data_IF_542315671254
#
_entry.id   IF_542315671254
#
_cell.length_a   1.000
_cell.length_b   1.000
_cell.length_c   1.000
_cell.angle_alpha   90.00
_cell.angle_beta   90.00
_cell.angle_gamma   90.00
#
_symmetry.space_group_name_H-M   'P 1'
#
loop_
_entity.id
_entity.type
_entity.pdbx_description
1 polymer ?
#
# COMPACT_ATOMS: atom_id res chain seq x y z
N UNK A 1 -6.26 -13.74 4.51
CA UNK A 1 -6.17 -12.87 5.76
C UNK A 1 -7.33 -12.74 5.86
N UNK A 2 -8.49 -11.77 5.53
CA UNK A 2 -9.35 -11.94 5.53
C UNK A 2 -10.50 -13.26 5.77
N UNK A 3 -9.81 -14.30 5.49
CA UNK A 3 -11.08 -15.55 5.81
C UNK A 3 -9.97 -15.91 6.93
N UNK A 4 -8.96 -15.70 7.63
CA UNK A 4 -8.55 -15.95 9.02
C UNK A 4 -7.42 -17.13 9.06
N UNK A 5 -6.99 -17.00 7.45
CA UNK A 5 -6.35 -18.56 7.33
C UNK A 5 -4.91 -17.79 7.89
N UNK A 6 -4.46 -16.24 7.89
CA UNK A 6 -3.17 -15.84 8.11
C UNK A 6 -3.41 -15.10 9.35
N UNK A 7 -2.37 -14.94 10.22
CA UNK A 7 -2.63 -13.80 11.42
C UNK A 7 -3.80 -13.71 12.27
N UNK A 8 -4.94 -15.38 12.44
CA UNK A 8 -5.68 -15.00 13.04
C UNK A 8 -5.19 -15.07 14.66
N UNK A 9 -4.68 -15.39 15.07
CA UNK A 9 -4.16 -15.28 16.27
C UNK A 9 -3.48 -13.62 16.80
N UNK A 10 -2.93 -13.23 16.16
CA UNK A 10 -2.32 -11.85 15.73
C UNK A 10 -3.79 -10.87 16.02
N UNK A 11 -5.32 -10.89 15.89
CA UNK A 11 -6.05 -10.05 15.41
C UNK A 11 -6.37 -9.47 14.20
N UNK A 12 -5.35 -9.85 13.11
CA UNK A 12 -5.35 -9.71 12.03
C UNK A 12 -6.37 -9.14 10.91
N UNK A 13 -7.05 -10.53 11.09
CA UNK A 13 -8.89 -10.52 10.76
C UNK A 13 -9.54 -9.37 10.72
N UNK A 14 -9.56 -8.76 12.42
CA UNK A 14 -10.64 -8.13 12.71
C UNK A 14 -10.31 -6.65 12.28
N UNK A 15 -9.02 -5.96 11.88
CA UNK A 15 -8.79 -4.80 11.37
C UNK A 15 -9.28 -4.77 9.88
N UNK A 16 -9.45 -5.42 9.17
CA UNK A 16 -10.54 -5.66 7.83
C UNK A 16 -11.83 -5.98 7.93
N UNK A 17 -12.26 -6.38 9.38
CA UNK A 17 -13.91 -7.26 8.89
C UNK A 17 -14.41 -6.38 10.13
N UNK A 18 -13.88 -5.10 10.74
CA UNK A 18 -14.24 -4.54 11.70
C UNK A 18 -13.57 -3.05 12.04
N UNK A 19 -13.08 -2.10 10.45
CA UNK A 19 -12.69 -1.09 10.70
C UNK A 19 -13.01 -0.48 11.77
N UNK A 20 -12.25 0.12 12.45
CA UNK A 20 -12.29 1.00 13.17
C UNK A 20 -11.87 2.89 13.00
N UNK A 21 -12.41 4.10 13.07
CA UNK A 21 -12.22 4.95 12.82
C UNK A 21 -12.76 5.95 14.10
N UNK A 22 -11.43 7.00 14.53
CA UNK A 22 -11.76 7.62 15.27
C UNK A 22 -12.48 6.91 16.75
N UNK A 23 -12.16 5.83 17.44
CA UNK A 23 -12.60 4.89 18.06
C UNK A 23 -14.06 4.55 17.47
N UNK A 24 -14.43 4.77 16.21
CA UNK A 24 -16.18 3.86 16.14
C UNK A 24 -15.99 3.23 14.99
N UNK A 25 -17.07 2.08 14.99
CA UNK A 25 -17.23 1.39 13.43
C UNK A 25 -18.28 1.66 13.72
N UNK A 26 -18.27 2.13 12.08
CA UNK A 26 -19.63 2.57 11.69
C UNK A 26 -19.55 3.16 10.10
N UNK A 27 -20.84 3.84 9.05
CA UNK A 27 -20.37 3.73 8.06
C UNK A 27 -19.33 4.46 7.41
N UNK A 28 -18.94 5.16 7.71
CA UNK A 28 -17.67 5.97 7.49
C UNK A 28 -16.41 5.05 7.43
N UNK A 29 -16.11 4.51 8.64
CA UNK A 29 -15.03 3.58 8.58
C UNK A 29 -14.78 2.13 7.74
N UNK A 30 -16.07 2.25 7.14
CA UNK A 30 -16.21 0.97 6.61
C UNK A 30 -16.06 1.62 4.95
N UNK A 31 -16.80 3.18 5.10
CA UNK A 31 -16.57 3.87 3.49
C UNK A 31 -15.33 3.98 3.13
N UNK A 32 -14.38 4.26 4.17
CA UNK A 32 -12.81 4.54 3.82
C UNK A 32 -12.18 3.18 3.38
N UNK A 33 -12.89 1.98 3.88
CA UNK A 33 -11.85 0.66 3.48
C UNK A 33 -12.69 0.84 2.00
N UNK A 34 -13.47 0.76 1.77
CA UNK A 34 -14.10 0.87 0.08
C UNK A 34 -13.15 1.27 -0.39
N UNK A 35 -12.89 2.95 -0.27
CA UNK A 35 -12.22 3.86 -0.91
C UNK A 35 -10.93 3.02 -1.44
N UNK A 36 -10.11 2.44 -0.19
CA UNK A 36 -8.75 1.88 -0.45
C UNK A 36 -8.95 0.20 -1.01
N UNK A 37 -9.74 0.09 -0.99
CA UNK A 37 -10.29 -1.09 -1.49
C UNK A 37 -10.86 -0.88 -2.93
N UNK A 38 -11.18 0.08 -3.76
CA UNK A 38 -11.61 -0.09 -4.94
C UNK A 38 -9.72 0.94 -5.34
N UNK A 39 -8.88 1.70 -4.54
CA UNK A 39 -7.55 1.83 -4.96
C UNK A 39 -6.60 0.60 -5.24
N UNK A 40 -7.08 -0.69 -4.25
CA UNK A 40 -6.04 -1.63 -4.99
C UNK A 40 -6.62 -2.49 -5.93
N UNK A 41 -8.02 -2.73 -6.13
CA UNK A 41 -8.31 -3.17 -7.08
C UNK A 41 -7.74 -2.08 -8.38
N UNK A 42 -7.84 -0.89 -8.26
CA UNK A 42 -7.33 -0.49 -9.56
C UNK A 42 -5.72 -0.72 -9.63
N UNK A 43 -5.17 -0.50 -8.71
CA UNK A 43 -3.07 -0.80 -8.89
C UNK A 43 -3.30 -2.02 -9.48
N UNK A 44 -4.43 -3.34 -9.02
CA UNK A 44 -4.16 -4.57 -9.95
C UNK A 44 -4.16 -4.08 -11.41
N UNK A 45 -5.16 -3.33 -11.78
CA UNK A 45 -5.83 -3.51 -13.23
C UNK A 45 -4.57 -2.87 -13.49
N UNK A 46 -3.85 -1.80 -13.59
CA UNK A 46 -3.02 -1.13 -13.65
C UNK A 46 -1.70 -1.81 -13.96
N UNK A 47 -1.36 -2.43 -12.89
CA UNK A 47 -0.27 -3.87 -13.14
C UNK A 47 -0.33 -4.97 -14.04
N UNK A 48 -1.40 -5.31 -14.42
CA UNK A 48 -1.75 -5.94 -15.15
C UNK A 48 -1.52 -5.84 -16.65
N UNK A 49 -2.30 -4.65 -16.79
CA UNK A 49 -1.78 -4.01 -18.36
C UNK A 49 -0.63 -3.42 -18.65
N UNK A 50 -0.01 -2.85 -17.52
CA UNK A 50 1.92 -2.96 -17.71
C UNK A 50 2.21 -3.90 -17.70
N UNK A 51 2.11 -5.09 -17.37
CA UNK A 51 2.81 -6.29 -17.48
C UNK A 51 2.72 -7.31 -18.72
N UNK A 52 1.17 -7.52 -19.07
CA UNK A 52 0.32 -8.20 -19.71
C UNK A 52 -0.19 -7.74 -20.66
N UNK A 53 -0.41 -6.56 -20.95
CA UNK A 53 -1.28 -6.06 -22.07
C UNK A 53 -0.42 -5.79 -23.08
N UNK A 54 1.04 -5.91 -23.17
CA UNK A 54 1.40 -5.99 -24.81
C UNK A 54 1.36 -7.78 -25.13
N UNK A 55 0.68 -8.43 -25.13
CA UNK A 55 0.71 -10.06 -25.04
C UNK A 55 -1.03 -9.94 -25.50
N UNK A 56 -1.84 -8.80 -26.10
CA UNK A 56 -3.45 -8.79 -26.43
C UNK A 56 -3.59 -7.97 -27.20
N UNK A 57 -2.20 -7.98 -28.36
CA UNK A 57 -2.58 -6.94 -29.00
C UNK A 57 -4.04 -6.19 -29.78
N UNK A 58 -5.04 -7.12 -29.63
CA UNK A 58 -6.22 -6.70 -30.09
C UNK A 58 -6.80 -5.62 -29.40
N UNK A 59 -6.65 -5.41 -28.19
CA UNK A 59 -7.37 -4.62 -27.27
C UNK A 59 -6.63 -3.43 -27.33
N UNK A 60 -5.20 -3.26 -28.12
CA UNK A 60 -4.66 -2.33 -28.10
C UNK A 60 -5.12 -1.37 -29.91
N UNK A 61 -6.37 -1.82 -30.29
CA UNK A 61 -6.82 -1.51 -31.41
C UNK A 61 -8.29 -0.97 -31.33
N UNK A 62 -8.89 -1.55 -29.80
CA UNK A 62 -9.75 -0.99 -29.57
C UNK A 62 -10.21 0.21 -28.65
N UNK A 63 -11.31 1.00 -28.96
CA UNK A 63 -11.28 2.34 -28.50
C UNK A 63 -11.02 2.31 -26.80
N UNK A 64 -10.79 3.23 -26.10
CA UNK A 64 -10.18 2.99 -24.49
C UNK A 64 -9.49 1.19 -24.07
N UNK A 65 -8.84 1.31 -24.68
CA UNK A 65 -8.06 0.15 -24.74
C UNK A 65 -7.41 -0.92 -23.09
N UNK A 66 -6.97 0.55 -22.28
CA UNK A 66 -7.11 0.27 -20.38
C UNK A 66 -8.63 0.10 -20.00
N UNK A 67 -9.97 0.59 -20.25
CA UNK A 67 -11.14 -0.07 -19.66
C UNK A 67 -11.42 -1.36 -20.08
N UNK A 68 -10.92 -1.60 -21.63
CA UNK A 68 -11.77 -3.07 -21.61
C UNK A 68 -10.98 -4.14 -21.20
N UNK A 69 -9.02 -3.88 -21.41
CA UNK A 69 -8.43 -5.11 -20.63
C UNK A 69 -9.14 -4.88 -18.80
N UNK A 70 -8.57 -3.85 -18.29
CA UNK A 70 -9.44 -3.91 -16.58
C UNK A 70 -11.03 -4.47 -16.59
N UNK A 71 -11.84 -4.52 -17.04
CA UNK A 71 -13.54 -5.55 -17.16
C UNK A 71 -13.16 -6.45 -17.66
N UNK A 72 -12.27 -6.77 -18.68
CA UNK A 72 -11.75 -8.49 -18.87
C UNK A 72 -10.84 -9.32 -17.95
N UNK A 73 -10.42 -8.80 -16.89
CA UNK A 73 -9.49 -9.11 -16.00
C UNK A 73 -9.74 -8.70 -14.69
N UNK A 74 -11.13 -8.69 -14.39
CA UNK A 74 -12.18 -7.96 -12.79
C UNK A 74 -12.15 -9.44 -12.46
N UNK A 75 -12.24 -10.46 -12.93
CA UNK A 75 -12.32 -11.59 -12.25
C UNK A 75 -11.67 -12.05 -10.94
N UNK A 76 -10.88 -11.95 -10.65
CA UNK A 76 -9.88 -11.44 -9.35
C UNK A 76 -10.26 -11.17 -8.54
N UNK A 77 -9.97 -9.51 -9.15
CA UNK A 77 -10.28 -8.56 -7.73
C UNK A 77 -12.62 -8.32 -7.72
N UNK A 78 -13.56 -8.77 -8.78
CA UNK A 78 -14.29 -9.38 -8.10
C UNK A 78 -14.54 -10.90 -7.23
N UNK A 79 -13.75 -11.69 -7.47
CA UNK A 79 -14.18 -12.60 -6.63
C UNK A 79 -13.46 -12.35 -5.05
N UNK A 80 -12.63 -11.53 -4.79
CA UNK A 80 -11.47 -10.91 -3.86
C UNK A 80 -13.26 -9.90 -3.38
N UNK A 81 -13.52 -9.08 -3.74
CA UNK A 81 -14.64 -8.47 -3.12
C UNK A 81 -15.60 -9.21 -2.71
N UNK A 82 -16.23 -10.30 -2.98
CA UNK A 82 -17.33 -11.10 -3.10
C UNK A 82 -17.18 -11.82 -1.63
N UNK A 83 -15.94 -12.14 -2.02
CA UNK A 83 -15.22 -12.88 -0.61
C UNK A 83 -15.05 -12.16 0.68
N UNK A 84 -14.66 -11.07 0.83
CA UNK A 84 -14.30 -10.02 1.79
C UNK A 84 -15.54 -9.31 2.15
N UNK A 85 -16.77 -9.23 1.15
CA UNK A 85 -18.07 -8.95 1.45
C UNK A 85 -18.69 -9.85 2.61
N UNK A 86 -18.70 -11.00 2.22
CA UNK A 86 -19.15 -12.38 2.90
C UNK A 86 -18.34 -12.94 4.14
N UNK A 87 -16.94 -12.41 4.29
CA UNK A 87 -16.31 -12.71 5.62
C UNK A 87 -17.09 -11.24 6.50
N UNK A 88 -17.15 -10.42 5.79
CA UNK A 88 -17.60 -9.10 6.66
C UNK A 88 -18.78 -9.11 7.40
N UNK A 89 -19.81 -9.24 6.62
CA UNK A 89 -21.12 -9.85 6.95
C UNK A 89 -21.15 -10.68 8.21
N UNK A 90 -20.48 -12.00 7.79
CA UNK A 90 -20.06 -13.25 8.50
C UNK A 90 -19.63 -12.91 9.90
N UNK A 91 -19.29 -11.94 9.99
CA UNK A 91 -17.94 -11.26 10.64
C UNK A 91 -18.96 -10.02 12.11
N UNK A 92 -19.32 -9.28 11.29
CA UNK A 92 -20.38 -8.93 11.74
C UNK A 92 -21.75 -9.40 12.56
N UNK A 93 -22.52 -10.06 12.28
CA UNK A 93 -23.36 -10.73 12.49
C UNK A 93 -22.97 -11.56 13.80
N UNK A 94 -21.90 -12.60 13.59
CA UNK A 94 -21.60 -14.10 14.40
C UNK A 94 -20.86 -13.70 15.38
N UNK A 95 -19.85 -12.38 15.14
CA UNK A 95 -18.80 -12.10 16.01
C UNK A 95 -19.15 -10.77 16.90
N UNK A 96 -19.62 -10.01 16.18
CA UNK A 96 -19.65 -8.69 17.02
C UNK A 96 -21.45 -8.94 17.39
N UNK A 97 -22.31 -9.49 17.34
CA UNK A 97 -23.38 -10.08 17.39
C UNK A 97 -24.50 -8.21 17.06
N UNK A 98 -23.80 -7.32 15.74
CA UNK A 98 -24.33 -6.21 15.27
C UNK A 98 -25.73 -6.65 14.82
N UNK A 99 -26.64 -5.45 15.10
CA UNK A 99 -27.93 -5.89 14.43
C UNK A 99 -28.08 -5.59 12.84
N UNK A 100 -28.76 -6.81 12.22
CA UNK A 100 -28.78 -6.43 10.65
C UNK A 100 -29.10 -5.42 10.23
N UNK A 101 -29.85 -4.13 10.98
CA UNK A 101 -30.08 -3.07 9.90
C UNK A 101 -28.57 -2.33 10.33
N UNK A 102 -27.71 -2.34 11.71
CA UNK A 102 -26.69 -1.78 11.50
C UNK A 102 -25.20 -2.20 10.38
N UNK A 103 -25.43 -3.76 10.49
CA UNK A 103 -24.55 -4.41 9.04
C UNK A 103 -24.81 -3.67 7.50
N UNK A 104 -26.44 -3.60 7.87
CA UNK A 104 -26.69 -3.08 6.53
C UNK A 104 -26.10 -1.64 5.92
N UNK A 105 -25.75 -0.69 7.09
CA UNK A 105 -25.25 0.27 6.85
C UNK A 105 -23.94 0.29 6.78
N UNK A 106 -23.25 -0.43 7.88
CA UNK A 106 -21.96 -0.60 7.99
C UNK A 106 -21.27 -1.37 6.01
N UNK A 107 -22.10 -2.36 5.62
CA UNK A 107 -21.91 -2.81 4.54
C UNK A 107 -22.24 -2.03 2.91
N UNK A 108 -23.09 -1.12 3.38
CA UNK A 108 -23.77 -0.16 2.92
C UNK A 108 -22.49 1.06 2.46
N UNK A 109 -21.96 1.46 3.58
CA UNK A 109 -21.06 2.20 3.80
C UNK A 109 -19.49 2.02 2.42
N UNK A 110 -18.92 0.54 2.63
CA UNK A 110 -18.18 0.12 1.85
C UNK A 110 -18.75 -0.13 0.96
N UNK A 111 -19.59 -0.38 0.44
CA UNK A 111 -19.64 -0.39 -1.13
C UNK A 111 -20.01 1.02 -1.93
N UNK A 112 -20.45 2.05 -1.25
CA UNK A 112 -20.78 3.23 -1.44
C UNK A 112 -19.35 3.62 -1.72
N UNK A 113 -18.40 3.58 -0.79
CA UNK A 113 -16.74 4.26 -0.99
C UNK A 113 -16.31 3.39 -2.19
N UNK A 114 -16.55 2.17 -2.05
CA UNK A 114 -15.26 1.10 -3.09
C UNK A 114 -16.43 2.06 -4.65
N UNK A 115 -17.62 1.82 -4.80
CA UNK A 115 -18.28 2.62 -6.31
C UNK A 115 -17.70 3.56 -6.49
N UNK A 116 -17.86 4.82 -5.55
CA UNK A 116 -17.36 6.05 -5.91
C UNK A 116 -15.91 6.45 -6.13
N UNK A 117 -14.83 5.46 -5.77
CA UNK A 117 -13.93 5.68 -5.78
C UNK A 117 -13.60 4.95 -7.08
N UNK A 118 -13.93 3.68 -7.06
CA UNK A 118 -13.88 3.16 -8.92
C UNK A 118 -14.56 4.19 -9.77
N UNK A 119 -15.42 4.97 -10.00
CA UNK A 119 -15.88 6.21 -10.56
C UNK A 119 -15.17 7.04 -11.06
N UNK A 120 -14.28 7.48 -9.95
CA UNK A 120 -13.66 8.59 -10.16
C UNK A 120 -12.47 8.25 -10.74
N UNK A 121 -11.84 7.00 -10.48
CA UNK A 121 -11.14 6.74 -11.01
C UNK A 121 -11.10 6.19 -12.71
N UNK A 122 -12.16 5.97 -12.60
CA UNK A 122 -13.13 5.79 -14.44
C UNK A 122 -13.26 6.80 -15.33
N UNK A 123 -13.34 7.89 -14.25
CA UNK A 123 -13.65 9.37 -15.38
C UNK A 123 -12.14 9.71 -15.13
N UNK A 124 -11.64 9.50 -14.70
CA UNK A 124 -10.10 10.26 -14.85
C UNK A 124 -9.41 9.64 -16.34
N UNK A 125 -9.48 8.01 -16.06
CA UNK A 125 -9.45 6.97 -17.31
C UNK A 125 -9.80 7.36 -18.55
N UNK A 126 -11.04 7.77 -18.25
CA UNK A 126 -11.45 8.37 -19.69
C UNK A 126 -11.43 9.46 -19.99
N UNK A 127 -11.36 10.61 -19.32
CA UNK A 127 -10.63 12.07 -19.68
C UNK A 127 -9.18 11.62 -20.53
N UNK A 128 -8.58 10.70 -19.52
CA UNK A 128 -7.04 10.88 -19.76
C UNK A 128 -6.68 9.89 -21.12
N UNK A 129 -7.21 8.97 -21.17
CA UNK A 129 -7.32 7.75 -22.45
C UNK A 129 -7.71 8.48 -23.79
N UNK A 130 -6.96 9.25 -24.13
CA UNK A 130 -7.47 9.52 -25.64
C UNK A 130 -7.72 8.11 -26.69
N UNK A 131 -8.48 8.22 -27.96
CA UNK A 131 -8.73 6.84 -28.49
C UNK A 131 -7.84 7.37 -29.62
N UNK A 132 -7.21 5.93 -30.50
CA UNK A 132 -6.48 5.85 -31.32
C UNK A 132 -6.41 6.51 -32.66
N UNK A 133 -8.16 7.00 -33.00
CA UNK A 133 -8.31 8.15 -33.67
C UNK A 133 -7.87 9.52 -33.67
N UNK A 134 -8.39 10.13 -32.47
CA UNK A 134 -7.28 11.62 -32.27
C UNK A 134 -5.80 11.62 -33.02
N UNK A 135 -5.52 10.32 -32.25
CA UNK A 135 -3.49 10.79 -32.27
C UNK A 135 -3.60 10.54 -33.99
N UNK A 136 -4.11 9.45 -34.32
CA UNK A 136 -3.53 9.01 -35.87
C UNK A 136 -3.98 10.22 -37.00
N UNK A 137 -5.03 10.89 -36.72
CA UNK A 137 -5.65 11.92 -37.27
C UNK A 137 -4.77 13.19 -36.99
N UNK A 138 -4.30 13.80 -35.58
CA UNK A 138 -3.72 14.69 -35.34
C UNK A 138 -1.80 14.69 -36.35
N UNK A 139 -1.35 13.58 -35.97
CA UNK A 139 0.01 13.32 -36.53
C UNK A 139 -0.14 13.26 -37.96
N UNK A 140 -1.20 12.65 -38.49
CA UNK A 140 -0.97 12.79 -40.39
C UNK A 140 -0.85 14.16 -40.51
N UNK A 141 -1.30 15.58 -39.86
CA UNK A 141 -1.14 17.12 -40.17
C UNK A 141 0.48 17.37 -39.70
N UNK A 142 0.63 16.84 -38.04
CA UNK A 142 2.54 17.26 -37.89
C UNK A 142 3.49 16.42 -38.15
N UNK A 143 3.58 14.62 -39.01
CA UNK A 143 4.21 14.19 -39.48
C UNK A 143 4.89 14.44 -40.95
N UNK A 144 3.14 15.49 -41.20
CA UNK A 144 3.71 16.30 -43.10
C UNK A 144 4.79 17.82 -42.44
N UNK A 145 4.98 17.92 -41.42
CA UNK A 145 5.86 19.06 -40.45
C UNK A 145 7.44 18.64 -40.30
N UNK A 146 7.41 17.83 -39.34
CA UNK A 146 8.77 17.11 -38.43
C UNK A 146 9.01 16.36 -39.22
N UNK A 147 10.64 15.66 -39.76
CA UNK A 147 11.63 14.63 -39.72
C UNK A 147 11.96 14.52 -38.25
N UNK A 148 11.73 13.45 -37.50
CA UNK A 148 12.55 13.46 -36.69
C UNK A 148 13.05 11.66 -36.59
N UNK A 149 14.46 11.20 -36.73
CA UNK A 149 14.33 10.02 -36.91
C UNK A 149 14.42 9.41 -35.56
N UNK A 150 13.71 8.87 -35.23
CA UNK A 150 13.78 7.74 -33.41
C UNK A 150 14.69 6.46 -33.54
N UNK A 151 15.72 6.47 -33.34
CA UNK A 151 16.83 5.22 -33.03
C UNK A 151 16.06 3.72 -33.74
N UNK A 152 16.03 3.30 -34.88
CA UNK A 152 15.31 2.00 -35.36
C UNK A 152 15.61 1.05 -34.20
N UNK A 153 16.83 0.63 -33.44
CA UNK A 153 17.21 -0.24 -32.91
C UNK A 153 16.31 -0.55 -31.78
N UNK A 154 15.94 0.20 -30.84
CA UNK A 154 15.23 0.19 -29.86
C UNK A 154 13.80 0.19 -30.32
N UNK A 155 13.19 0.35 -31.07
CA UNK A 155 11.93 0.00 -31.81
C UNK A 155 11.38 -1.65 -31.84
N UNK A 156 12.94 -1.83 -33.13
CA UNK A 156 12.85 -3.20 -33.38
C UNK A 156 13.12 -4.28 -32.68
N UNK A 157 13.90 -4.26 -31.24
CA UNK A 157 13.58 -5.31 -30.36
C UNK A 157 12.47 -4.94 -29.56
N UNK A 158 11.75 -4.06 -29.73
CA UNK A 158 10.64 -4.27 -28.94
C UNK A 158 9.25 -5.26 -29.74
N UNK A 159 9.74 -4.66 -31.03
CA UNK A 159 8.83 -5.73 -32.12
C UNK A 159 8.62 -6.92 -32.35
N UNK A 160 9.94 -7.61 -31.91
CA UNK A 160 10.15 -8.81 -31.86
C UNK A 160 9.76 -9.80 -30.52
N UNK A 161 9.41 -9.27 -29.43
CA UNK A 161 8.99 -9.48 -28.12
C UNK A 161 7.55 -9.54 -28.86
N UNK A 162 7.03 -8.64 -29.04
CA UNK A 162 5.50 -8.38 -29.43
C UNK A 162 5.53 -9.60 -30.57
N UNK A 163 6.19 -9.97 -31.15
CA UNK A 163 5.82 -11.18 -32.35
C UNK A 163 5.95 -12.68 -31.38
N UNK A 164 6.87 -12.70 -30.44
CA UNK A 164 6.69 -14.29 -30.10
C UNK A 164 5.95 -14.86 -29.16
N UNK A 165 4.98 -13.34 -28.07
CA UNK A 165 4.41 -13.65 -26.87
C UNK A 165 2.84 -13.38 -26.72
N UNK A 166 2.25 -13.23 -28.33
CA UNK A 166 0.80 -12.85 -28.09
C UNK A 166 -0.11 -14.16 -28.10
N UNK A 167 -1.07 -13.87 -26.83
CA UNK A 167 -2.14 -15.16 -26.50
C UNK A 167 -3.14 -14.64 -27.51
N UNK A 168 -3.70 -15.75 -27.63
CA UNK A 168 -4.53 -15.93 -29.05
C UNK A 168 -6.08 -15.80 -28.17
N UNK A 169 -6.95 -14.63 -28.09
CA UNK A 169 -8.33 -14.75 -27.51
C UNK A 169 -9.13 -14.37 -28.82
N UNK A 170 -10.31 -15.13 -28.54
CA UNK A 170 -11.33 -15.69 -29.42
C UNK A 170 -12.62 -14.56 -29.23
N UNK A 171 -12.81 -14.23 -27.84
CA UNK A 171 -13.93 -13.23 -27.59
C UNK A 171 -13.75 -12.19 -26.33
N UNK A 172 -13.91 -11.01 -25.87
CA UNK A 172 -14.33 -10.39 -25.14
C UNK A 172 -15.46 -9.68 -24.71
N UNK A 173 -15.28 -9.40 -23.22
CA UNK A 173 -16.67 -8.49 -23.32
C UNK A 173 -16.35 -6.91 -23.37
N UNK A 174 -17.56 -6.53 -23.98
CA UNK A 174 -17.37 -5.13 -24.54
C UNK A 174 -18.65 -4.12 -23.32
N UNK A 175 -18.83 -3.04 -23.30
CA UNK A 175 -19.10 -1.89 -21.93
C UNK A 175 -20.34 -2.00 -22.37
N UNK A 176 -21.21 -2.77 -22.84
CA UNK A 176 -22.33 -2.97 -23.09
C UNK A 176 -22.62 -4.51 -22.75
N UNK A 177 -21.73 -5.24 -21.57
CA UNK A 177 -21.73 -6.28 -21.05
C UNK A 177 -22.49 -7.71 -22.29
N UNK A 178 -21.96 -7.32 -23.77
CA UNK A 178 -21.87 -8.30 -24.33
C UNK A 178 -20.67 -8.91 -24.84
N UNK A 179 -20.47 -10.12 -25.24
CA UNK A 179 -19.57 -10.93 -25.61
C UNK A 179 -18.92 -10.46 -27.19
N UNK A 180 -18.09 -9.81 -27.76
CA UNK A 180 -17.44 -9.37 -29.16
C UNK A 180 -16.53 -10.69 -29.25
N UNK A 181 -16.77 -10.89 -30.94
CA UNK A 181 -15.39 -11.72 -31.51
C UNK A 181 -14.34 -10.12 -31.65
N UNK A 182 -13.28 -11.26 -31.71
CA UNK A 182 -12.08 -10.21 -31.53
C UNK A 182 -11.83 -10.38 -33.58
N UNK A 183 -11.36 -9.01 -34.17
CA UNK A 183 -11.72 -9.08 -35.42
C UNK A 183 -9.80 -10.12 -35.83
N UNK A 184 -9.61 -10.95 -36.18
CA UNK A 184 -8.85 -11.82 -36.54
C UNK A 184 -7.77 -11.09 -37.97
N UNK A 185 -8.89 -10.21 -38.68
CA UNK A 185 -8.14 -9.81 -40.09
C UNK A 185 -7.59 -8.21 -40.06
N UNK A 186 -7.47 -7.25 -38.86
CA UNK A 186 -7.29 -6.34 -38.85
C UNK A 186 -5.62 -6.35 -38.43
N UNK A 187 -4.89 -6.19 -39.78
CA UNK A 187 -3.78 -6.64 -39.95
C UNK A 187 -2.27 -4.95 -39.10
N UNK A 188 -2.94 -4.35 -37.98
CA UNK A 188 -2.43 -3.08 -37.21
C UNK A 188 -0.96 -2.95 -37.72
N UNK A 189 -0.96 -1.80 -38.07
CA UNK A 189 0.38 -1.45 -38.11
C UNK A 189 1.27 -1.53 -36.54
N UNK A 190 2.10 -2.09 -36.56
CA UNK A 190 2.58 -3.12 -35.25
C UNK A 190 3.23 -1.66 -34.40
N UNK A 191 4.23 -0.85 -35.00
CA UNK A 191 3.91 0.40 -34.55
C UNK A 191 3.09 1.41 -33.71
N UNK A 192 2.15 1.83 -34.32
CA UNK A 192 0.89 2.37 -33.84
C UNK A 192 0.34 1.98 -32.83
N UNK A 193 -0.26 0.28 -32.63
CA UNK A 193 -0.25 -0.11 -31.73
C UNK A 193 0.58 -0.12 -30.50
N UNK A 194 1.89 0.09 -30.53
CA UNK A 194 3.07 0.16 -29.36
C UNK A 194 2.74 1.39 -28.93
N UNK A 195 2.64 2.45 -29.79
CA UNK A 195 2.39 4.14 -29.47
C UNK A 195 1.97 4.26 -28.63
N UNK A 196 0.81 3.52 -28.76
CA UNK A 196 -0.92 3.54 -27.98
C UNK A 196 -0.93 2.88 -26.73
N UNK A 197 0.00 1.69 -26.73
CA UNK A 197 0.76 1.26 -25.18
C UNK A 197 1.39 2.08 -24.11
N UNK A 198 2.77 2.90 -25.44
CA UNK A 198 3.42 3.80 -24.58
C UNK A 198 2.73 5.26 -24.12
N UNK A 199 1.53 5.45 -24.56
CA UNK A 199 0.99 6.79 -24.20
C UNK A 199 -0.21 6.25 -23.16
N UNK A 200 -0.46 4.96 -23.03
CA UNK A 200 -1.54 4.93 -22.22
C UNK A 200 -0.40 4.54 -20.93
N UNK A 201 0.38 4.01 -21.02
CA UNK A 201 1.83 3.50 -20.47
C UNK A 201 1.92 4.87 -19.83
N UNK A 202 2.29 5.97 -20.21
CA UNK A 202 2.46 7.25 -19.71
C UNK A 202 1.44 8.02 -18.80
N UNK A 203 0.46 7.76 -19.33
CA UNK A 203 -0.92 8.07 -18.25
C UNK A 203 -1.07 7.26 -16.79
N UNK A 204 -0.62 6.21 -17.33
CA UNK A 204 -0.49 5.16 -15.65
C UNK A 204 0.62 5.46 -15.12
N UNK A 205 1.43 6.43 -15.04
CA UNK A 205 2.78 6.83 -14.70
C UNK A 205 2.26 7.87 -14.07
N UNK A 206 1.70 8.59 -14.63
CA UNK A 206 1.04 10.10 -13.87
C UNK A 206 0.17 9.51 -12.58
N UNK A 207 -0.77 8.61 -13.24
CA UNK A 207 -1.86 8.31 -11.56
C UNK A 207 -1.02 7.49 -10.77
N UNK A 208 -0.06 6.95 -11.16
CA UNK A 208 0.59 6.13 -9.85
C UNK A 208 1.52 7.35 -9.48
N UNK A 209 1.96 8.23 -9.63
CA UNK A 209 2.79 9.76 -9.48
C UNK A 209 2.02 10.19 -8.36
N UNK A 210 0.07 10.26 -8.90
CA UNK A 210 -0.33 10.88 -8.02
C UNK A 210 -0.96 10.44 -6.56
N UNK A 211 -1.09 8.81 -6.80
CA UNK A 211 -1.58 8.15 -5.48
C UNK A 211 -0.36 8.28 -4.45
N UNK A 212 1.14 8.26 -5.00
CA UNK A 212 2.07 8.29 -4.16
C UNK A 212 2.10 9.80 -3.74
N UNK A 213 1.96 10.89 -4.02
CA UNK A 213 1.76 12.39 -3.72
C UNK A 213 0.71 12.45 -2.58
N UNK A 214 -0.71 11.30 -2.80
CA UNK A 214 -1.96 11.56 -1.56
C UNK A 214 -1.18 11.03 -0.63
N UNK A 215 -0.23 9.75 -0.93
CA UNK A 215 -0.06 8.47 0.18
C UNK A 215 0.66 9.90 1.19
N UNK A 216 1.97 10.14 0.57
CA UNK A 216 2.74 11.29 1.30
C UNK A 216 2.23 12.51 1.89
N UNK A 217 0.99 13.32 1.46
CA UNK A 217 0.15 14.11 2.20
C UNK A 217 -0.62 13.63 3.88
N UNK A 218 -1.03 12.07 2.95
CA UNK A 218 -1.59 11.65 4.56
C UNK A 218 -0.92 11.32 5.25
N UNK A 219 0.35 10.71 4.92
CA UNK A 219 1.56 10.50 5.82
C UNK A 219 2.42 12.10 6.87
N UNK A 220 2.05 12.87 6.07
CA UNK A 220 3.03 14.45 6.97
C UNK A 220 1.55 14.52 7.92
N UNK A 221 0.03 14.45 7.44
CA UNK A 221 -0.99 15.21 8.12
C UNK A 221 -1.58 14.14 9.05
N UNK A 222 -0.29 12.60 9.21
CA UNK A 222 -1.45 11.59 10.32
C UNK A 222 -1.51 12.27 11.83
N UNK A 223 -0.87 13.21 12.16
CA UNK A 223 -1.07 13.70 13.63
C UNK A 223 -2.24 14.65 13.72
N UNK A 224 -3.67 15.15 12.73
CA UNK A 224 -4.97 15.28 12.57
C UNK A 224 -5.54 14.28 12.47
N UNK A 225 -6.75 13.69 13.35
CA UNK A 225 -7.40 13.21 13.36
C UNK A 225 -8.25 12.62 11.99
N UNK A 226 -8.74 13.52 11.39
CA UNK A 226 -9.27 13.16 10.04
C UNK A 226 -8.29 12.32 9.18
N UNK A 227 -6.60 12.39 9.08
CA UNK A 227 -6.05 11.43 8.33
C UNK A 227 -5.68 10.17 9.58
N UNK A 228 -6.35 9.55 10.61
CA UNK A 228 -6.04 8.87 11.03
C UNK A 228 -6.42 7.39 10.65
N UNK A 229 -6.60 7.06 8.99
CA UNK A 229 -7.04 5.95 8.40
C UNK A 229 -7.00 4.81 9.51
N UNK A 230 -8.39 3.91 9.39
CA UNK A 230 -8.64 2.59 9.82
C UNK A 230 -7.30 1.90 9.47
N UNK A 231 -7.22 1.05 10.45
CA UNK A 231 -5.91 -0.03 10.20
C UNK A 231 -6.36 -0.72 8.80
N UNK A 232 -7.41 -1.71 8.67
CA UNK A 232 -7.69 -2.03 7.39
C UNK A 232 -7.11 -1.34 6.18
N UNK A 233 -7.53 0.18 6.33
CA UNK A 233 -7.16 0.86 4.81
C UNK A 233 -5.87 1.38 4.47
N UNK A 234 -5.00 1.59 5.89
CA UNK A 234 -3.78 1.28 5.83
C UNK A 234 -3.07 0.58 5.07
N UNK A 235 -3.39 -0.81 5.50
CA UNK A 235 -2.86 -1.67 4.87
C UNK A 235 -3.08 -2.17 3.37
N UNK A 236 -4.38 -1.39 3.27
CA UNK A 236 -4.78 -1.65 1.84
C UNK A 236 -3.98 -1.04 0.50
N UNK A 237 -3.86 0.46 1.61
CA UNK A 237 -2.64 1.39 0.31
C UNK A 237 -1.64 0.89 0.33
N UNK A 238 -0.69 -0.03 1.64
CA UNK A 238 0.31 -0.63 1.43
C UNK A 238 0.78 -1.85 0.38
N UNK A 239 -0.54 -2.25 0.66
CA UNK A 239 -0.75 -3.49 -0.64
C UNK A 239 -0.59 -2.48 -2.11
N UNK A 240 -1.16 -1.20 -2.11
CA UNK A 240 -1.62 -1.08 -3.11
C UNK A 240 0.11 -0.45 -3.78
N UNK A 241 0.58 0.20 -2.93
CA UNK A 241 2.12 0.61 -3.32
C UNK A 241 3.16 -0.69 -3.41
N UNK A 242 2.83 -1.46 -2.84
CA UNK A 242 3.75 -3.14 -3.39
C UNK A 242 3.11 -3.33 -4.68
N UNK A 243 1.51 -3.70 -4.96
CA UNK A 243 1.26 -3.95 -6.10
C UNK A 243 2.04 -2.89 -7.67
N UNK A 244 1.88 -1.60 -7.13
CA UNK A 244 2.35 -0.49 -8.03
C UNK A 244 4.07 -0.47 -8.32
N UNK A 245 4.83 -0.83 -7.51
CA UNK A 245 6.31 -1.09 -7.10
C UNK A 245 6.41 -2.65 -7.86
N UNK A 246 5.56 -3.17 -7.73
CA UNK A 246 6.01 -4.66 -8.37
C UNK A 246 5.47 -4.47 -10.29
N UNK A 247 4.50 -3.56 -10.50
CA UNK A 247 4.68 -3.42 -12.01
C UNK A 247 5.65 -2.38 -12.61
N UNK A 248 6.38 -1.32 -11.46
CA UNK A 248 7.10 -0.10 -12.01
C UNK A 248 8.40 -0.90 -12.47
N UNK A 249 8.54 -1.76 -11.63
CA UNK A 249 9.93 -2.64 -11.58
C UNK A 249 9.65 -3.78 -12.68
N UNK A 250 8.34 -4.47 -12.75
CA UNK A 250 8.40 -5.02 -13.90
C UNK A 250 8.64 -4.40 -15.47
N UNK A 251 8.27 -3.54 -15.34
CA UNK A 251 8.42 -2.68 -16.27
C UNK A 251 9.72 -2.03 -16.47
N UNK A 252 10.75 -1.56 -15.86
CA UNK A 252 12.01 -1.05 -15.79
C UNK A 252 12.63 -2.07 -16.23
N UNK A 253 12.95 -3.64 -15.59
CA UNK A 253 14.19 -4.20 -15.51
C UNK A 253 13.35 -5.59 -16.67
N UNK A 254 12.27 -5.62 -17.24
CA UNK A 254 11.43 -6.83 -18.01
C UNK A 254 11.92 -7.86 -17.42
N UNK A 255 12.78 -8.41 -18.42
CA UNK A 255 12.95 -10.17 -18.14
C UNK A 255 14.04 -10.05 -16.86
N UNK A 256 14.84 -9.38 -16.62
CA UNK A 256 15.44 -9.39 -15.85
C UNK A 256 15.30 -8.66 -14.73
N UNK A 257 14.03 -8.78 -14.51
CA UNK A 257 13.67 -8.40 -13.04
C UNK A 257 13.90 -9.15 -11.73
N UNK A 258 13.53 -10.52 -12.03
CA UNK A 258 14.32 -11.67 -10.78
C UNK A 258 15.93 -10.74 -10.84
N UNK A 259 16.78 -11.11 -11.29
CA UNK A 259 18.02 -10.81 -11.02
C UNK A 259 18.21 -9.30 -10.41
N UNK A 260 17.55 -8.73 -11.31
CA UNK A 260 17.94 -7.23 -10.42
C UNK A 260 17.46 -6.86 -9.29
N UNK A 261 16.11 -7.68 -8.55
CA UNK A 261 15.35 -7.94 -7.55
C UNK A 261 16.65 -8.91 -6.57
N UNK A 262 16.85 -9.94 -6.97
CA UNK A 262 18.27 -10.19 -5.83
C UNK A 262 19.61 -9.91 -5.58
N UNK A 263 19.94 -9.56 -6.92
CA UNK A 263 20.39 -8.12 -6.48
C UNK A 263 20.89 -6.88 -5.67
N UNK A 264 19.52 -6.03 -5.56
CA UNK A 264 19.24 -4.81 -4.44
C UNK A 264 19.04 -6.03 -3.40
N UNK A 265 18.44 -7.09 -3.03
CA UNK A 265 18.09 -7.81 -2.07
C UNK A 265 19.93 -7.99 -1.05
N UNK A 266 20.39 -8.72 -1.78
CA UNK A 266 21.75 -8.60 -1.45
C UNK A 266 22.44 -7.10 -1.46
N UNK A 267 22.29 -6.36 -1.62
CA UNK A 267 23.12 -5.16 -0.99
C UNK A 267 22.32 -4.77 -0.51
N UNK A 268 21.01 -4.58 0.35
CA UNK A 268 20.65 -4.04 1.27
C UNK A 268 20.49 -5.04 2.20
N UNK A 269 21.01 -6.25 2.41
CA UNK A 269 21.37 -7.41 2.94
C UNK A 269 22.67 -6.84 3.57
N UNK A 270 23.76 -6.57 2.55
CA UNK A 270 25.16 -6.43 3.26
C UNK A 270 25.62 -4.81 3.63
N UNK A 271 24.31 -3.66 3.51
CA UNK A 271 23.86 -2.53 4.31
C UNK A 271 23.57 -2.87 4.92
N UNK A 272 22.84 -3.21 5.70
CA UNK A 272 22.29 -4.27 6.77
C UNK A 272 22.73 -5.18 7.93
N UNK A 273 24.05 -5.59 7.06
CA UNK A 273 24.93 -6.52 8.17
C UNK A 273 25.94 -5.12 8.46
N UNK A 274 26.49 -4.28 7.67
CA UNK A 274 27.47 -3.51 8.02
C UNK A 274 26.33 -2.08 8.97
N UNK A 275 25.41 -2.26 9.41
CA UNK A 275 24.88 -0.99 10.33
C UNK A 275 24.25 -0.13 9.76
N UNK A 276 24.71 0.33 8.53
CA UNK A 276 24.13 1.31 7.66
C UNK A 276 22.83 1.60 8.08
N UNK A 277 21.76 1.01 8.17
CA UNK A 277 20.56 1.27 8.65
C UNK A 277 20.42 1.16 10.47
N UNK A 278 21.16 1.46 11.32
CA UNK A 278 21.10 1.00 12.53
C UNK A 278 21.23 2.89 13.06
N UNK A 279 20.21 3.02 13.43
CA UNK A 279 19.41 4.31 13.53
C UNK A 279 19.87 4.06 15.20
N UNK A 280 21.06 4.38 16.11
CA UNK A 280 20.54 4.59 17.54
C UNK A 280 20.10 5.69 18.28
N UNK A 281 19.23 5.08 18.84
CA UNK A 281 18.19 6.37 19.28
C UNK A 281 18.71 5.86 20.79
N UNK A 282 18.87 7.82 21.27
CA UNK A 282 19.44 8.03 22.44
C UNK A 282 18.30 8.24 23.45
N UNK A 283 18.37 7.50 24.50
CA UNK A 283 17.65 7.90 25.48
C UNK A 283 17.65 9.12 26.12
N UNK A 284 17.11 9.94 26.73
CA UNK A 284 17.09 11.13 27.61
C UNK A 284 17.94 10.88 28.59
N UNK A 285 18.46 12.15 29.04
CA UNK A 285 19.50 12.25 29.96
C UNK A 285 20.97 11.60 30.45
N UNK A 286 20.97 10.55 29.84
CA UNK A 286 22.41 9.66 29.10
C UNK A 286 23.42 10.54 28.19
N UNK A 287 24.31 10.67 28.86
CA UNK A 287 25.87 10.99 28.65
C UNK A 287 26.32 9.79 27.45
N UNK A 288 26.25 10.00 26.18
CA UNK A 288 26.94 9.30 25.02
C UNK A 288 28.16 9.60 24.71
N UNK A 289 28.77 10.65 24.79
CA UNK A 289 30.19 11.27 24.67
C UNK A 289 31.13 10.18 25.61
N UNK A 290 31.02 9.61 26.81
CA UNK A 290 31.71 8.80 27.42
C UNK A 290 31.99 7.52 27.00
N UNK A 291 32.76 7.12 27.71
CA UNK A 291 32.97 5.39 27.06
C UNK A 291 31.80 4.47 27.73
N UNK A 292 31.29 3.75 26.96
CA UNK A 292 30.21 2.84 27.40
C UNK A 292 30.44 2.33 28.56
N UNK A 293 29.63 2.30 29.44
CA UNK A 293 29.48 1.16 31.07
C UNK A 293 29.95 -0.34 30.26
N UNK A 294 30.45 -1.02 30.77
CA UNK A 294 30.51 -2.27 30.59
C UNK A 294 29.30 -3.50 30.89
N UNK A 295 28.78 -3.84 30.25
CA UNK A 295 27.92 -4.87 30.27
C UNK A 295 27.73 -6.47 30.93
N UNK A 296 28.84 -6.54 31.67
CA UNK A 296 28.88 -7.86 32.58
C UNK A 296 28.46 -8.38 33.40
N UNK A 297 28.51 -9.28 33.61
CA UNK A 297 27.51 -10.30 35.44
C UNK A 297 28.63 -9.45 35.91
N UNK A 298 29.93 -9.48 36.74
CA UNK A 298 31.00 -9.11 37.16
C UNK A 298 30.70 -7.17 37.44
N UNK A 299 31.14 -6.74 36.63
CA UNK A 299 30.10 -5.16 36.89
C UNK A 299 29.19 -4.87 37.15
N UNK A 300 27.70 -5.92 36.74
CA UNK A 300 26.61 -5.86 37.51
C UNK A 300 26.38 -5.65 38.79
N UNK A 301 27.70 -7.21 39.64
CA UNK A 301 27.65 -7.98 40.83
C UNK A 301 28.19 -6.59 41.52
N UNK A 302 29.26 -6.21 40.89
CA UNK A 302 29.99 -4.84 41.60
C UNK A 302 28.71 -3.92 42.13
N UNK A 303 28.33 -3.59 40.76
CA UNK A 303 26.78 -2.35 40.90
C UNK A 303 26.01 -2.83 41.79
N UNK A 304 25.84 -3.93 42.04
CA UNK A 304 24.93 -4.56 43.34
C UNK A 304 25.62 -5.14 44.03
N UNK A 305 26.23 -4.59 45.23
CA UNK A 305 26.92 -4.55 46.21
C UNK A 305 26.24 -4.52 47.65
N UNK A 306 26.63 -4.82 48.42
CA UNK A 306 25.73 -4.32 49.51
C UNK A 306 26.59 -2.72 50.03
N UNK A 307 27.14 -2.23 49.68
CA UNK A 307 27.69 -1.02 50.06
C UNK A 307 26.90 0.02 49.24
N UNK A 308 26.96 0.08 47.66
CA UNK A 308 26.09 0.30 46.95
C UNK A 308 24.40 0.38 47.29
N UNK A 309 23.85 -0.70 47.76
CA UNK A 309 22.12 -0.86 48.01
C UNK A 309 22.00 0.19 49.73
N UNK A 310 23.15 -0.12 50.11
CA UNK A 310 22.87 0.83 51.50
C UNK A 310 22.98 2.33 51.15
N UNK A 311 24.01 2.46 50.85
CA UNK A 311 23.89 3.94 49.98
C UNK A 311 22.79 4.50 49.02
N UNK A 312 22.15 3.59 48.52
CA UNK A 312 20.90 3.90 47.68
C UNK A 312 20.07 4.10 48.73
N UNK A 313 19.65 3.15 49.45
CA UNK A 313 19.15 3.63 50.60
C UNK A 313 18.80 4.49 51.20
N UNK A 314 19.86 5.10 51.99
CA UNK A 314 19.80 6.34 52.41
C UNK A 314 19.84 7.53 51.24
N UNK A 315 20.06 7.48 50.40
CA UNK A 315 20.27 8.33 49.65
C UNK A 315 18.34 8.97 48.95
N UNK A 316 17.43 7.57 49.16
CA UNK A 316 15.94 7.27 48.82
C UNK A 316 15.62 8.01 50.30
N UNK A 317 15.95 7.42 51.03
CA UNK A 317 15.45 8.01 52.49
C UNK A 317 15.31 9.36 52.44
N UNK A 318 17.15 10.02 52.74
CA UNK A 318 16.72 11.36 52.72
C UNK A 318 15.76 12.32 51.40
N UNK A 319 15.63 11.47 50.32
CA UNK A 319 15.08 11.72 49.71
C UNK A 319 13.30 12.25 49.53
N UNK A 320 12.75 10.94 50.36
CA UNK A 320 11.57 10.61 51.29
C UNK A 320 11.55 11.49 52.00
N UNK A 321 11.69 11.85 52.76
CA UNK A 321 11.63 12.92 53.77
C UNK A 321 11.68 14.14 54.22
N UNK A 322 12.93 14.74 52.56
CA UNK A 322 12.43 15.76 52.38
C UNK A 322 10.95 16.27 51.42
N UNK A 323 10.75 14.74 51.04
CA UNK A 323 9.33 14.85 49.92
C UNK A 323 7.94 14.91 51.39
N UNK A 324 8.37 14.37 52.36
CA UNK A 324 7.15 14.08 53.33
C UNK A 324 7.21 15.71 54.43
N UNK A 325 8.64 16.33 54.41
CA UNK A 325 8.44 17.77 54.66
C UNK A 325 7.57 18.81 54.39
N UNK A 326 6.79 18.44 52.79
CA UNK A 326 5.90 19.18 52.15
C UNK A 326 4.80 19.18 52.33
N UNK A 327 4.20 17.94 53.44
CA UNK A 327 3.00 18.05 53.69
C UNK A 327 2.88 18.09 55.45
N UNK A 328 1.80 18.66 55.89
CA UNK A 328 1.48 18.28 57.22
C UNK A 328 1.71 17.24 58.16
N UNK A 329 1.90 17.24 59.40
CA UNK A 329 2.99 16.00 60.30
C UNK A 329 1.35 14.98 60.28
N UNK A 330 0.05 15.71 60.35
CA UNK A 330 -0.93 15.16 61.18
C UNK A 330 -1.57 14.18 59.67
N UNK A 331 -1.03 14.83 58.23
CA UNK A 331 -1.87 13.99 57.19
C UNK A 331 -0.88 13.41 56.36
N UNK A 332 -1.50 11.81 56.15
CA UNK A 332 -0.23 11.62 55.01
C UNK A 332 -0.44 12.03 53.39
N UNK A 333 0.56 12.01 52.75
CA UNK A 333 0.77 12.57 51.99
C UNK A 333 0.25 11.23 50.61
N UNK A 334 -0.41 12.05 49.75
CA UNK A 334 -0.49 10.92 48.29
C UNK A 334 0.73 10.62 47.58
N UNK A 335 0.54 9.04 47.48
CA UNK A 335 1.73 8.33 47.27
C UNK A 335 1.55 8.05 46.07
N UNK A 336 1.90 8.71 44.51
CA UNK A 336 1.89 8.15 43.13
C UNK A 336 2.58 6.88 42.60
N UNK A 337 2.54 5.76 42.50
CA UNK A 337 2.99 4.71 41.89
C UNK A 337 3.16 4.46 40.24
N UNK A 338 3.93 4.93 39.32
CA UNK A 338 3.73 4.79 37.87
C UNK A 338 4.52 3.30 37.86
N UNK A 339 3.29 2.29 37.34
CA UNK A 339 3.94 1.00 37.39
C UNK A 339 3.72 0.89 35.66
N UNK A 340 5.56 0.94 35.24
CA UNK A 340 5.47 0.45 34.21
C UNK A 340 5.74 -0.94 33.28
N UNK A 341 5.06 -1.44 32.56
CA UNK A 341 5.37 -2.70 32.01
C UNK A 341 6.64 -2.95 30.98
N UNK A 342 7.51 -4.32 31.26
CA UNK A 342 8.65 -4.00 30.67
C UNK A 342 8.28 -4.11 28.67
N UNK A 343 8.70 -4.05 28.01
CA UNK A 343 8.94 -4.44 26.54
C UNK A 343 9.73 -3.60 25.93
N UNK A 344 10.95 -3.56 25.95
CA UNK A 344 12.37 -3.58 25.37
C UNK A 344 11.91 -1.85 24.90
N UNK A 345 12.54 -1.77 23.77
CA UNK A 345 13.05 -0.32 22.84
C UNK A 345 11.42 0.55 23.18
N UNK A 346 10.22 -0.29 23.33
CA UNK A 346 8.72 0.57 22.85
C UNK A 346 8.71 0.95 24.16
N UNK A 347 8.98 0.39 25.25
CA UNK A 347 9.12 0.85 26.54
C UNK A 347 9.62 1.61 27.07
N UNK A 348 10.68 1.95 26.55
CA UNK A 348 11.91 2.78 26.89
C UNK A 348 11.69 3.74 26.61
N UNK A 349 11.11 4.65 24.81
CA UNK A 349 10.82 5.25 24.51
C UNK A 349 8.80 6.18 25.29
#
# INVERSE_FOLDING_TARGET
>A
MITGNIGRYMGIPYLFLDPEYLNKVNFTSFFIVGITTAGLTTAFHITCYITDGHRFSFVGALPKPFTKFALNNSLVPLLFLVLYLYEMIRFQLNNQYTSPQQVFINISGFVIGFVIMTLLFGAYFWFTNKDIFKYVVCRIDEKLKSSVQVTRASALKKLDIARKKQVRVDNYVDYDGRIKKTDETAFYDKTTILQVFDQNHFNLIIIQLFIFVLVLVLGIFKDYAAFQLPVGASFMILLTILMMITGAFSYWFGGWSLTAGLVIFLCINQLTGAGFFNKKYKAFGLDYKRAAAPYTIDNLRLLNDSTHIKSDQQLTLQALNSWRSKFPADKKPKMVFVCVSGGGKRAAL
#
